data_IF_427829868979
#
_entry.id   IF_427829868979
#
_cell.length_a   1.000
_cell.length_b   1.000
_cell.length_c   1.000
_cell.angle_alpha   90.00
_cell.angle_beta   90.00
_cell.angle_gamma   90.00
#
_symmetry.space_group_name_H-M   'P 1'
#
loop_
_entity.id
_entity.type
_entity.pdbx_description
1 polymer ?
#
# COMPACT_ATOMS: atom_id res chain seq x y z
N UNK A 1 4.24 -15.05 1.30
CA UNK A 1 5.22 -15.09 2.56
C UNK A 1 4.31 -15.07 3.91
N UNK A 2 4.39 -15.35 4.70
CA UNK A 2 4.01 -14.83 6.11
C UNK A 2 5.16 -14.54 7.23
N UNK A 3 5.17 -13.33 7.91
CA UNK A 3 5.99 -12.95 9.16
C UNK A 3 5.02 -12.71 10.02
N UNK A 4 5.69 -12.66 11.48
CA UNK A 4 4.98 -12.56 12.87
C UNK A 4 6.10 -10.82 12.96
N UNK A 5 5.32 -10.42 13.98
CA UNK A 5 5.85 -9.46 14.35
C UNK A 5 6.53 -9.10 15.32
N UNK A 6 7.76 -8.38 15.24
CA UNK A 6 8.20 -8.51 16.76
C UNK A 6 7.64 -7.78 17.52
N UNK A 7 6.94 -7.01 17.33
CA UNK A 7 5.96 -5.88 17.87
C UNK A 7 4.73 -5.21 17.23
N UNK A 8 3.97 -4.85 18.03
CA UNK A 8 2.57 -4.03 17.44
C UNK A 8 2.15 -2.92 18.48
N UNK A 9 2.26 -1.71 17.98
CA UNK A 9 1.31 -0.52 18.67
C UNK A 9 0.01 -0.50 18.11
N UNK A 10 -0.80 -0.20 18.99
CA UNK A 10 -2.03 0.28 18.04
C UNK A 10 -2.52 1.20 18.82
N UNK A 11 -3.13 2.54 18.46
CA UNK A 11 -4.08 3.21 18.90
C UNK A 11 -5.46 3.31 18.05
N UNK A 12 -6.14 3.69 18.86
CA UNK A 12 -7.34 4.19 18.33
C UNK A 12 -7.60 6.39 18.71
N UNK A 13 -6.85 6.63 17.57
CA UNK A 13 -7.24 8.29 17.41
C UNK A 13 -8.21 9.45 17.08
N UNK A 14 -8.67 10.13 17.49
CA UNK A 14 -9.15 10.68 16.25
C UNK A 14 -8.17 11.71 15.33
N UNK A 15 -9.41 12.03 14.14
CA UNK A 15 -8.88 12.34 12.86
C UNK A 15 -7.77 14.01 13.04
N UNK A 16 -8.68 14.65 14.33
CA UNK A 16 -8.08 16.13 14.91
C UNK A 16 -6.77 15.74 16.03
N UNK A 17 -6.50 14.48 16.26
CA UNK A 17 -5.43 14.69 17.67
C UNK A 17 -4.25 15.17 16.96
N UNK A 18 -3.64 16.07 18.02
CA UNK A 18 -2.75 16.55 18.34
C UNK A 18 -1.18 15.21 18.46
N UNK A 19 -0.21 15.91 17.96
CA UNK A 19 1.08 14.96 17.95
C UNK A 19 1.41 13.92 19.45
N UNK A 20 1.13 14.69 20.22
CA UNK A 20 1.11 13.73 21.42
C UNK A 20 0.06 12.41 22.11
N UNK A 21 -0.74 12.13 21.20
CA UNK A 21 -1.69 10.60 20.95
C UNK A 21 -0.83 9.98 20.50
N UNK A 22 -0.27 10.65 19.39
CA UNK A 22 0.23 9.56 18.20
C UNK A 22 2.01 9.34 19.24
N UNK A 23 2.61 9.95 19.72
CA UNK A 23 3.58 9.88 20.22
C UNK A 23 3.69 8.58 21.35
N UNK A 24 2.37 8.60 22.01
CA UNK A 24 1.88 7.69 23.19
C UNK A 24 1.80 5.96 22.26
N UNK A 25 1.25 5.86 21.59
CA UNK A 25 1.28 4.75 20.51
C UNK A 25 2.58 4.09 20.40
N UNK A 26 3.56 5.27 20.13
CA UNK A 26 5.30 4.91 19.50
C UNK A 26 5.58 4.81 20.60
N UNK A 27 5.48 5.35 21.68
CA UNK A 27 6.25 5.13 22.86
C UNK A 27 6.48 3.71 23.25
N UNK A 28 4.75 3.26 23.71
CA UNK A 28 4.55 1.70 23.73
C UNK A 28 5.19 0.57 23.24
N UNK A 29 4.66 0.97 21.45
CA UNK A 29 5.55 0.65 20.66
C UNK A 29 7.14 0.18 20.80
N UNK A 30 7.82 1.35 20.59
CA UNK A 30 9.66 1.06 20.72
C UNK A 30 9.61 0.47 22.16
N UNK A 31 8.98 0.63 23.84
CA UNK A 31 9.11 -0.33 24.66
C UNK A 31 9.26 -1.67 24.39
N UNK A 32 7.77 -2.51 23.79
CA UNK A 32 7.18 -3.41 23.04
C UNK A 32 8.59 -4.06 22.16
N UNK A 33 9.40 -3.09 21.37
CA UNK A 33 10.43 -3.83 20.62
C UNK A 33 11.73 -3.92 21.37
N UNK A 34 11.50 -3.22 22.13
CA UNK A 34 13.08 -3.02 23.35
C UNK A 34 13.14 -4.19 23.75
N UNK A 35 11.72 -4.53 24.84
CA UNK A 35 11.56 -5.65 25.44
C UNK A 35 11.94 -6.99 24.82
N UNK A 36 11.12 -7.67 23.58
CA UNK A 36 11.77 -8.52 22.80
C UNK A 36 12.78 -8.40 22.20
N UNK A 37 13.77 -7.33 22.07
CA UNK A 37 14.94 -7.59 21.83
C UNK A 37 16.14 -7.58 22.96
N UNK A 38 15.70 -7.41 24.69
CA UNK A 38 16.53 -7.61 25.31
C UNK A 38 16.17 -9.44 25.98
N UNK A 39 15.08 -9.96 25.49
CA UNK A 39 14.08 -11.27 26.02
C UNK A 39 14.88 -12.52 24.90
N UNK A 40 15.03 -11.93 23.65
CA UNK A 40 15.15 -12.79 22.63
C UNK A 40 16.87 -12.40 22.30
N UNK A 41 18.28 -13.08 22.01
CA UNK A 41 18.98 -12.51 21.32
C UNK A 41 19.12 -12.80 19.64
N UNK A 42 18.15 -13.46 19.53
CA UNK A 42 18.16 -13.82 18.35
C UNK A 42 17.10 -12.56 17.43
N UNK A 43 16.39 -12.29 18.26
CA UNK A 43 15.39 -10.90 17.63
C UNK A 43 16.41 -9.65 17.59
N UNK A 44 17.19 -9.88 18.27
CA UNK A 44 17.92 -8.34 18.71
C UNK A 44 18.27 -8.12 17.45
N UNK A 45 19.47 -9.88 16.97
CA UNK A 45 20.60 -10.06 15.95
C UNK A 45 19.53 -9.33 14.80
N UNK A 46 18.23 -9.97 14.65
CA UNK A 46 17.65 -10.02 13.15
C UNK A 46 17.15 -8.24 13.47
N UNK A 47 16.74 -7.72 14.14
CA UNK A 47 16.80 -6.24 13.93
C UNK A 47 17.85 -5.46 13.50
N UNK A 48 19.36 -5.67 13.86
CA UNK A 48 20.45 -5.48 13.94
C UNK A 48 20.90 -5.40 12.26
N UNK A 49 19.77 -6.59 11.26
CA UNK A 49 19.97 -6.48 10.05
C UNK A 49 19.09 -5.64 9.53
N UNK A 50 18.56 -4.91 9.83
CA UNK A 50 17.77 -3.89 9.18
C UNK A 50 19.00 -2.78 9.07
N UNK A 51 17.95 -1.66 8.03
CA UNK A 51 18.79 -0.14 7.88
C UNK A 51 18.55 0.48 9.00
N UNK A 52 19.52 1.52 9.07
CA UNK A 52 19.14 2.76 10.02
C UNK A 52 18.60 3.79 9.28
N UNK A 53 18.88 3.82 7.96
CA UNK A 53 18.92 4.91 6.94
C UNK A 53 19.94 5.78 6.61
N UNK A 54 20.85 5.60 7.83
CA UNK A 54 22.27 6.41 7.97
C UNK A 54 23.18 5.68 6.63
N UNK A 55 22.86 4.16 5.91
CA UNK A 55 23.79 3.34 5.21
C UNK A 55 23.69 4.17 3.91
N UNK A 56 25.26 4.05 3.16
CA UNK A 56 25.64 4.33 1.97
C UNK A 56 24.92 3.04 1.45
N UNK A 57 24.05 3.61 -0.02
CA UNK A 57 23.31 2.29 -0.54
C UNK A 57 24.77 1.44 -1.31
N UNK A 58 25.37 1.46 -1.35
CA UNK A 58 26.86 0.63 -2.00
C UNK A 58 27.27 -0.49 -0.83
N UNK A 59 26.37 0.40 0.62
CA UNK A 59 27.17 -0.74 1.42
C UNK A 59 26.29 -1.43 2.45
N UNK A 60 25.09 -1.56 1.82
CA UNK A 60 23.90 -2.48 2.17
C UNK A 60 23.83 -4.16 1.76
N UNK A 61 24.26 -4.61 2.53
CA UNK A 61 24.37 -6.15 2.71
C UNK A 61 23.07 -6.76 2.72
N UNK A 62 22.07 -7.43 1.30
CA UNK A 62 21.48 -8.59 1.93
C UNK A 62 21.46 -10.17 2.46
N UNK A 63 21.01 -9.91 3.51
CA UNK A 63 21.39 -10.83 4.32
C UNK A 63 20.80 -12.19 3.82
N UNK A 64 21.44 -13.49 3.93
CA UNK A 64 20.99 -14.52 3.69
C UNK A 64 19.46 -15.22 4.49
N UNK A 65 18.58 -15.88 3.03
CA UNK A 65 17.40 -15.96 3.56
C UNK A 65 17.08 -17.28 4.58
N UNK A 66 18.02 -17.73 4.50
CA UNK A 66 18.50 -18.71 6.17
C UNK A 66 18.33 -18.03 7.34
N UNK A 67 18.77 -17.23 7.53
CA UNK A 67 18.48 -16.20 8.46
C UNK A 67 16.90 -16.01 9.37
N UNK A 68 16.20 -16.12 8.30
CA UNK A 68 14.93 -16.06 8.64
C UNK A 68 13.72 -16.85 8.87
N UNK A 69 14.51 -18.15 8.60
CA UNK A 69 13.89 -19.27 8.62
C UNK A 69 13.36 -19.92 10.31
N UNK A 70 12.64 -20.48 10.61
CA UNK A 70 12.30 -20.78 12.09
C UNK A 70 13.29 -21.69 11.90
N UNK A 71 13.69 -22.42 12.94
CA UNK A 71 14.59 -24.07 12.88
C UNK A 71 13.29 -24.46 13.33
N UNK A 72 13.54 -26.06 13.50
CA UNK A 72 12.47 -27.09 13.66
C UNK A 72 12.64 -27.24 15.83
N UNK A 73 14.18 -26.69 15.97
CA UNK A 73 14.40 -26.36 17.49
C UNK A 73 13.57 -25.19 18.10
N UNK A 74 13.45 -24.60 17.30
CA UNK A 74 12.79 -23.23 18.62
C UNK A 74 11.62 -23.71 18.78
N UNK A 75 11.07 -24.63 18.19
CA UNK A 75 9.80 -25.29 18.66
C UNK A 75 9.38 -26.13 20.07
N UNK A 76 10.90 -26.64 20.28
CA UNK A 76 11.18 -27.51 21.70
C UNK A 76 11.40 -27.08 22.87
N UNK A 77 12.14 -25.91 22.95
CA UNK A 77 12.63 -25.26 24.18
C UNK A 77 11.59 -25.20 25.18
N UNK A 78 10.94 -26.00 25.24
CA UNK A 78 9.95 -26.10 26.69
C UNK A 78 10.51 -27.07 27.83
N UNK A 79 11.80 -27.49 27.42
CA UNK A 79 12.61 -28.23 28.68
C UNK A 79 13.77 -27.83 28.85
N UNK A 80 13.65 -26.49 29.83
CA UNK A 80 14.29 -26.81 31.14
C UNK A 80 15.54 -26.93 31.29
N UNK A 81 16.66 -26.70 30.47
CA UNK A 81 18.51 -27.30 30.70
C UNK A 81 18.68 -25.96 30.08
N UNK A 82 19.44 -25.18 30.93
CA UNK A 82 20.27 -24.35 31.46
C UNK A 82 21.84 -24.72 30.65
N UNK A 83 22.18 -24.76 29.48
CA UNK A 83 23.18 -24.53 28.62
C UNK A 83 23.98 -22.87 29.32
N UNK A 84 25.16 -22.94 29.97
CA UNK A 84 26.07 -21.55 30.04
C UNK A 84 26.28 -20.87 28.86
N UNK A 85 25.87 -20.15 28.42
CA UNK A 85 27.08 -19.07 27.30
C UNK A 85 27.52 -17.94 28.03
N UNK A 86 28.81 -18.38 28.80
CA UNK A 86 29.36 -17.24 29.26
C UNK A 86 29.74 -16.10 27.58
N UNK A 87 29.26 -14.82 27.51
CA UNK A 87 29.16 -14.10 26.79
C UNK A 87 29.29 -12.57 27.27
N UNK A 88 29.63 -11.86 27.44
CA UNK A 88 29.06 -10.45 28.24
C UNK A 88 28.13 -10.08 27.39
N UNK A 89 26.91 -9.67 28.22
CA UNK A 89 26.17 -9.32 27.67
C UNK A 89 25.79 -7.69 26.87
N UNK A 90 25.91 -7.67 25.28
CA UNK A 90 25.97 -6.94 25.07
C UNK A 90 24.99 -6.16 25.33
N UNK A 91 25.38 -4.75 25.40
CA UNK A 91 24.06 -3.70 25.71
C UNK A 91 23.07 -3.35 24.56
N UNK A 92 22.44 -3.66 24.27
CA UNK A 92 21.50 -3.26 23.59
C UNK A 92 21.38 -1.91 23.56
N UNK A 93 22.09 -1.77 21.66
CA UNK A 93 22.12 -0.58 21.29
C UNK A 93 20.66 0.16 20.60
N UNK A 94 20.10 0.81 21.83
CA UNK A 94 18.54 1.42 21.91
C UNK A 94 18.78 2.47 20.97
N UNK A 95 20.17 3.48 20.31
CA UNK A 95 20.27 4.84 19.73
C UNK A 95 20.24 3.85 18.54
N UNK A 96 20.58 2.80 17.71
CA UNK A 96 20.21 1.57 16.58
C UNK A 96 19.06 1.14 16.33
N UNK A 97 18.39 0.98 17.48
CA UNK A 97 17.21 0.30 17.08
C UNK A 97 16.22 1.45 16.88
N UNK A 98 16.38 2.80 18.18
CA UNK A 98 15.17 4.18 17.04
C UNK A 98 15.34 4.06 16.07
N UNK A 99 16.63 4.20 15.13
CA UNK A 99 16.76 4.72 13.51
C UNK A 99 16.28 3.68 13.03
N UNK A 100 16.42 2.24 13.59
CA UNK A 100 15.46 1.05 12.41
C UNK A 100 14.55 1.59 12.57
N UNK A 101 13.69 1.64 14.10
CA UNK A 101 12.18 1.77 14.16
C UNK A 101 11.31 2.84 12.73
N UNK A 102 12.54 3.96 12.57
CA UNK A 102 12.21 5.37 12.05
C UNK A 102 12.02 4.99 10.63
N UNK A 103 12.62 3.54 9.95
CA UNK A 103 12.73 3.57 8.52
C UNK A 103 12.41 2.02 8.07
N UNK A 104 12.10 1.49 9.18
CA UNK A 104 11.29 -0.41 8.69
C UNK A 104 9.99 -0.31 9.32
N UNK A 105 9.14 0.78 10.02
CA UNK A 105 8.00 0.21 10.80
C UNK A 105 7.10 -0.05 9.56
N UNK A 106 6.07 -1.00 9.63
CA UNK A 106 5.11 -0.93 8.36
C UNK A 106 3.93 -0.47 9.30
N UNK A 107 2.97 0.18 8.86
CA UNK A 107 1.61 0.63 9.26
C UNK A 107 0.95 -0.61 8.86
N UNK A 108 -0.29 -0.86 9.84
CA UNK A 108 -1.21 -1.57 9.70
C UNK A 108 -2.31 -1.59 8.66
N UNK A 109 -2.18 -2.37 7.41
CA UNK A 109 -2.65 -1.76 6.16
C UNK A 109 -4.48 -2.71 6.78
N UNK A 110 -5.06 -2.36 7.56
CA UNK A 110 -6.65 -2.68 8.16
C UNK A 110 -7.63 -2.61 7.46
N UNK A 111 -8.09 -3.27 6.76
CA UNK A 111 -9.72 -2.85 5.85
C UNK A 111 -10.68 -2.36 6.72
N UNK A 112 -10.74 -2.53 8.28
CA UNK A 112 -11.50 -2.12 9.18
C UNK A 112 -11.17 -0.64 9.82
N UNK A 113 -9.99 0.08 9.20
CA UNK A 113 -9.34 1.05 9.77
C UNK A 113 -9.97 2.33 9.08
N UNK A 114 -10.59 2.23 8.06
CA UNK A 114 -11.49 2.83 7.18
C UNK A 114 -13.16 2.07 7.28
N UNK A 115 -13.42 1.11 7.69
CA UNK A 115 -14.85 0.68 8.17
C UNK A 115 -15.33 0.93 9.10
N UNK A 116 -13.92 1.20 10.52
CA UNK A 116 -14.46 1.69 11.54
C UNK A 116 -14.18 2.93 11.89
N UNK A 117 -13.65 3.69 10.81
CA UNK A 117 -13.24 5.28 10.93
C UNK A 117 -14.23 6.52 10.23
N UNK A 118 -15.40 6.31 10.32
CA UNK A 118 -16.75 6.91 10.20
C UNK A 118 -17.05 7.90 10.94
N UNK A 119 -16.39 7.97 12.19
CA UNK A 119 -16.40 8.86 13.74
C UNK A 119 -15.03 10.20 13.39
N UNK A 120 -14.29 9.92 12.53
CA UNK A 120 -13.22 10.81 12.77
C UNK A 120 -12.10 10.44 13.50
N UNK A 121 -12.30 8.49 13.27
CA UNK A 121 -11.43 8.13 14.67
C UNK A 121 -10.57 6.88 13.25
N UNK A 122 -9.10 7.03 13.68
CA UNK A 122 -8.27 6.68 12.94
C UNK A 122 -7.73 5.41 13.71
N UNK A 123 -7.85 4.02 13.06
CA UNK A 123 -7.23 3.09 14.25
C UNK A 123 -5.50 3.30 13.45
N UNK A 124 -4.60 3.74 14.07
CA UNK A 124 -3.26 3.35 13.71
C UNK A 124 -2.84 2.14 14.34
N UNK A 125 -2.19 1.02 13.53
CA UNK A 125 -1.45 -0.08 13.83
C UNK A 125 -0.04 0.50 13.66
N UNK A 126 0.82 0.08 13.96
CA UNK A 126 2.45 0.22 13.80
C UNK A 126 2.88 -0.71 14.14
N UNK A 127 4.09 -1.74 13.20
CA UNK A 127 4.49 -2.68 13.97
C UNK A 127 6.04 -2.81 13.16
N UNK A 128 6.57 -3.74 13.60
CA UNK A 128 8.24 -4.38 13.03
C UNK A 128 7.72 -5.79 12.46
N UNK A 129 7.84 -5.88 10.98
CA UNK A 129 8.23 -7.17 10.61
C UNK A 129 9.33 -7.21 9.81
N UNK A 130 10.60 -8.05 10.19
CA UNK A 130 11.63 -8.07 9.62
C UNK A 130 11.98 -8.32 8.17
N UNK A 131 11.68 -9.32 8.21
CA UNK A 131 11.20 -10.00 6.87
C UNK A 131 10.65 -8.80 6.20
N UNK A 132 9.53 -8.89 6.15
CA UNK A 132 9.18 -7.59 4.74
C UNK A 132 9.60 -6.58 5.08
N UNK A 133 10.34 -5.76 5.76
CA UNK A 133 11.07 -4.67 5.99
C UNK A 133 11.83 -4.22 4.95
N UNK A 134 12.33 -5.58 4.38
CA UNK A 134 13.24 -5.26 3.53
C UNK A 134 12.58 -5.13 1.80
N UNK A 135 11.43 -5.17 1.64
CA UNK A 135 10.84 -5.21 0.85
C UNK A 135 10.79 -3.70 0.18
N UNK A 136 11.59 -3.21 -1.01
CA UNK A 136 11.72 -2.07 -1.26
C UNK A 136 10.26 -1.35 -1.97
N UNK A 137 10.28 0.07 -2.15
CA UNK A 137 9.40 0.83 -2.56
C UNK A 137 9.45 0.70 -3.94
N UNK A 138 8.04 0.54 -4.83
CA UNK A 138 7.75 1.04 -6.34
C UNK A 138 6.39 1.57 -6.62
N UNK A 139 6.13 2.62 -7.32
CA UNK A 139 5.29 3.16 -7.58
C UNK A 139 4.12 2.42 -8.79
N UNK A 140 4.84 1.07 -8.95
CA UNK A 140 4.16 -0.01 -9.91
C UNK A 140 4.67 -1.31 -9.10
N UNK A 141 3.83 -1.26 -7.85
CA UNK A 141 4.53 -2.69 -7.09
C UNK A 141 3.56 -3.78 -7.67
N UNK A 142 4.63 -5.07 -7.04
CA UNK A 142 3.91 -6.13 -7.76
C UNK A 142 4.15 -7.46 -6.57
N UNK A 143 3.76 -6.44 -5.25
CA UNK A 143 3.28 -7.25 -4.07
C UNK A 143 2.16 -6.59 -2.92
N UNK A 144 1.71 -6.48 -2.41
CA UNK A 144 0.83 -6.10 -1.23
C UNK A 144 1.33 -6.74 -0.09
N UNK A 145 0.57 -6.60 1.39
CA UNK A 145 0.44 -7.10 2.35
C UNK A 145 -0.48 -7.16 2.81
N UNK A 146 -1.17 -7.80 3.76
CA UNK A 146 -2.55 -7.88 4.62
C UNK A 146 -2.21 -8.47 6.38
N UNK A 147 -3.00 -8.00 6.82
CA UNK A 147 -2.64 -7.52 8.48
C UNK A 147 -3.83 -8.84 8.98
N UNK A 148 -2.79 -9.91 9.84
CA UNK A 148 -3.79 -10.97 10.45
C UNK A 148 -3.52 -10.90 12.02
N UNK A 149 -3.86 -10.04 12.83
CA UNK A 149 -3.43 -10.11 14.60
C UNK A 149 -2.32 -9.72 14.38
N UNK A 150 -1.53 -10.70 14.44
CA UNK A 150 0.20 -9.89 14.68
C UNK A 150 0.90 -9.66 13.59
N UNK A 151 0.42 -10.72 12.53
CA UNK A 151 1.07 -11.33 11.58
C UNK A 151 1.16 -10.48 10.07
N UNK A 152 1.51 -10.15 9.65
CA UNK A 152 1.72 -9.60 8.05
C UNK A 152 1.63 -10.98 6.94
N UNK A 153 0.91 -11.13 6.06
CA UNK A 153 0.74 -11.92 4.64
C UNK A 153 0.98 -10.91 3.86
N UNK A 154 2.46 -11.36 3.05
CA UNK A 154 3.00 -10.86 2.18
C UNK A 154 2.76 -11.92 0.22
N UNK A 155 1.60 -10.70 -0.37
CA UNK A 155 0.88 -12.05 -1.66
C UNK A 155 1.35 -10.66 -2.58
N UNK A 156 1.76 -11.94 -3.90
CA UNK A 156 2.05 -11.23 -4.89
C UNK A 156 0.89 -9.84 -5.81
N UNK A 157 0.84 -9.30 -6.09
CA UNK A 157 -0.10 -7.97 -6.30
C UNK A 157 -0.97 -8.30 -8.21
N UNK A 158 0.52 -8.79 -9.02
CA UNK A 158 0.37 -9.23 -10.07
C UNK A 158 1.46 -10.63 -10.58
N UNK A 159 1.41 -10.74 -11.44
CA UNK A 159 2.64 -12.11 -11.47
C UNK A 159 4.14 -11.20 -12.04
N UNK A 160 5.00 -12.20 -11.09
CA UNK A 160 6.17 -11.67 -11.03
C UNK A 160 7.14 -13.20 -11.35
N UNK A 161 8.03 -12.07 -12.47
CA UNK A 161 8.78 -12.95 -12.96
C UNK A 161 10.45 -13.41 -12.46
N UNK A 162 10.77 -14.31 -12.33
CA UNK A 162 12.03 -14.87 -11.82
C UNK A 162 13.07 -13.88 -11.97
N UNK A 163 13.54 -13.31 -10.86
CA UNK A 163 14.41 -12.43 -10.77
C UNK A 163 14.21 -11.31 -10.75
N UNK A 164 12.66 -10.92 -10.84
CA UNK A 164 12.33 -9.52 -10.46
C UNK A 164 12.28 -8.88 -8.85
N UNK A 165 12.76 -8.16 -8.48
CA UNK A 165 12.52 -7.99 -7.28
C UNK A 165 10.81 -7.36 -6.44
N UNK A 166 10.74 -8.04 -5.72
CA UNK A 166 9.28 -7.20 -4.81
C UNK A 166 9.41 -6.21 -4.68
N UNK A 167 8.61 -5.67 -4.70
CA UNK A 167 7.84 -4.18 -4.42
C UNK A 167 6.57 -4.07 -3.83
N UNK A 168 6.32 -3.04 -2.46
CA UNK A 168 5.48 -2.63 -2.48
C UNK A 168 4.89 -1.02 -2.66
N UNK A 169 4.30 -0.49 -2.75
CA UNK A 169 4.01 0.99 -1.99
C UNK A 169 3.61 1.62 -0.97
N UNK A 170 4.75 2.18 -1.09
CA UNK A 170 5.12 2.54 0.55
C UNK A 170 4.23 3.81 1.38
N UNK A 171 3.36 4.76 0.31
CA UNK A 171 2.77 5.36 0.32
C UNK A 171 1.48 5.30 -0.73
N UNK A 172 0.83 6.30 -1.09
CA UNK A 172 -0.69 6.73 -1.80
C UNK A 172 0.19 6.39 -3.36
N UNK A 173 -0.21 5.32 -4.21
CA UNK A 173 0.35 6.15 -5.70
C UNK A 173 -0.80 5.80 -6.56
N UNK A 174 -1.58 6.11 -6.07
CA UNK A 174 -3.09 6.98 -6.88
C UNK A 174 -2.86 8.52 -6.81
N UNK A 175 -2.03 9.28 -6.92
CA UNK A 175 -1.56 10.33 -7.05
C UNK A 175 -0.62 10.88 -7.78
N UNK A 176 -0.75 12.11 -8.29
CA UNK A 176 0.60 12.63 -9.44
C UNK A 176 1.94 12.43 -9.22
N UNK A 177 2.84 12.44 -9.95
CA UNK A 177 4.16 12.57 -9.53
C UNK A 177 4.68 12.98 -8.99
N UNK A 178 4.46 14.51 -8.69
CA UNK A 178 4.98 15.75 -7.61
C UNK A 178 4.42 15.12 -6.29
N UNK A 179 3.23 14.60 -5.85
CA UNK A 179 2.99 14.14 -4.67
C UNK A 179 3.61 13.15 -4.49
N UNK A 180 4.14 11.84 -5.59
CA UNK A 180 4.64 10.25 -4.88
C UNK A 180 6.03 11.08 -5.04
N UNK A 181 6.98 12.13 -5.54
CA UNK A 181 7.97 12.26 -5.18
C UNK A 181 8.45 13.24 -3.87
N UNK A 182 7.34 13.93 -3.81
CA UNK A 182 7.25 14.70 -1.91
C UNK A 182 7.25 13.56 -1.08
N UNK A 183 6.42 12.36 -1.62
CA UNK A 183 6.34 11.50 -0.25
C UNK A 183 7.22 10.68 -0.37
N UNK A 184 8.17 9.96 -1.62
CA UNK A 184 9.77 9.94 -1.58
C UNK A 184 10.66 10.18 -0.46
N UNK A 185 10.29 11.43 -0.92
CA UNK A 185 11.63 12.73 -0.34
C UNK A 185 11.52 12.59 1.18
N UNK A 186 10.12 12.74 1.65
CA UNK A 186 10.12 12.63 2.85
C UNK A 186 10.29 11.03 3.33
N UNK A 187 10.60 9.99 2.84
CA UNK A 187 10.85 9.02 3.10
C UNK A 187 12.27 8.91 2.76
N UNK A 188 13.03 9.96 3.28
CA UNK A 188 14.87 9.80 2.43
C UNK A 188 15.22 9.45 1.25
N UNK A 189 14.24 9.04 0.26
CA UNK A 189 15.03 8.37 -1.17
C UNK A 189 14.46 9.62 -2.43
N UNK A 190 14.61 8.73 -3.53
CA UNK A 190 14.21 9.44 -4.86
C UNK A 190 13.54 7.84 -5.55
N UNK A 191 12.38 7.73 -5.47
CA UNK A 191 11.75 7.17 -6.77
C UNK A 191 11.99 6.93 -8.16
N UNK A 192 13.16 5.72 -8.40
CA UNK A 192 13.27 5.56 -9.72
C UNK A 192 12.33 4.49 -10.63
N UNK A 193 11.54 4.22 -10.47
CA UNK A 193 10.24 2.84 -11.10
C UNK A 193 10.19 3.34 -12.51
N UNK A 194 9.74 2.31 -13.46
CA UNK A 194 9.42 2.36 -14.00
C UNK A 194 8.03 3.64 -14.80
N UNK A 195 7.15 3.85 -13.73
CA UNK A 195 6.03 4.83 -13.63
C UNK A 195 6.70 6.51 -13.40
N UNK A 196 7.73 5.98 -12.39
CA UNK A 196 8.32 7.54 -12.11
C UNK A 196 8.75 8.34 -13.60
N UNK A 197 10.03 7.57 -13.87
CA UNK A 197 10.67 7.50 -15.22
C UNK A 197 9.82 7.71 -16.54
N UNK A 198 8.63 6.88 -16.58
CA UNK A 198 7.91 7.24 -17.82
C UNK A 198 7.10 8.92 -17.40
N UNK A 199 6.80 9.40 -16.02
CA UNK A 199 6.27 10.37 -16.15
C UNK A 199 7.22 11.42 -15.87
N UNK A 200 8.65 11.64 -16.32
CA UNK A 200 9.69 12.44 -15.92
C UNK A 200 10.49 12.22 -17.56
N UNK A 201 10.97 11.51 -18.25
CA UNK A 201 11.77 10.86 -18.97
C UNK A 201 11.64 12.47 -20.67
N UNK A 202 10.39 12.42 -20.44
CA UNK A 202 9.63 13.39 -22.02
C UNK A 202 9.43 15.18 -20.99
N UNK A 203 9.90 15.94 -21.44
CA UNK A 203 9.95 17.60 -21.56
C UNK A 203 8.20 18.09 -21.54
N UNK A 204 8.04 17.42 -23.18
CA UNK A 204 6.70 17.62 -23.20
C UNK A 204 5.81 17.22 -22.13
N UNK A 205 5.53 15.85 -21.92
CA UNK A 205 5.08 15.20 -21.24
C UNK A 205 4.94 15.53 -19.59
N UNK A 206 6.04 15.58 -18.99
CA UNK A 206 6.33 16.78 -18.35
C UNK A 206 5.28 18.06 -17.86
N UNK A 207 5.53 18.72 -18.96
CA UNK A 207 4.82 20.02 -18.55
C UNK A 207 2.94 19.69 -18.91
N UNK A 208 2.93 18.56 -19.43
CA UNK A 208 1.82 18.35 -19.90
C UNK A 208 0.66 17.94 -18.48
N UNK A 209 1.31 16.92 -17.92
CA UNK A 209 1.28 16.50 -16.48
C UNK A 209 1.16 17.54 -15.05
N UNK A 210 2.25 18.42 -15.48
CA UNK A 210 2.07 19.75 -14.33
C UNK A 210 1.24 20.48 -14.21
N UNK A 211 0.56 20.43 -16.08
CA UNK A 211 -1.06 21.60 -16.09
C UNK A 211 -1.90 20.68 -15.71
N UNK A 212 -1.91 19.50 -16.20
CA UNK A 212 -3.13 18.62 -15.46
C UNK A 212 -2.84 18.58 -14.00
N UNK A 213 -1.98 18.60 -13.06
CA UNK A 213 -1.92 18.59 -11.78
C UNK A 213 -2.43 19.54 -11.21
N UNK A 214 -1.95 20.81 -11.56
CA UNK A 214 -2.23 22.49 -11.60
C UNK A 214 -3.91 22.43 -11.83
N UNK A 215 -4.54 21.70 -12.91
CA UNK A 215 -5.86 21.63 -13.40
C UNK A 215 -6.47 21.02 -11.81
N UNK A 216 -6.43 19.80 -11.46
CA UNK A 216 -6.71 19.01 -10.74
C UNK A 216 -6.56 19.86 -9.34
N UNK A 217 -5.90 20.46 -8.92
CA UNK A 217 -5.59 21.29 -7.20
C UNK A 217 -6.38 22.23 -6.99
N UNK A 218 -6.53 23.08 -8.51
CA UNK A 218 -7.37 24.38 -8.84
C UNK A 218 -8.78 24.12 -8.69
N UNK A 219 -9.23 22.74 -8.44
CA UNK A 219 -10.89 22.17 -8.41
C UNK A 219 -11.23 22.40 -9.91
N UNK A 220 -11.03 22.79 -11.24
CA UNK A 220 -11.32 22.72 -12.36
C UNK A 220 -12.26 22.18 -13.03
N UNK A 221 -13.01 21.79 -14.22
CA UNK A 221 -14.25 21.05 -14.51
C UNK A 221 -13.20 19.34 -15.07
N UNK A 222 -13.61 18.74 -13.87
CA UNK A 222 -13.06 17.09 -13.73
C UNK A 222 -12.89 16.49 -14.60
N UNK A 223 -14.45 16.56 -15.65
CA UNK A 223 -14.85 15.95 -16.55
C UNK A 223 -13.95 16.22 -17.90
N UNK A 224 -13.65 17.79 -18.23
CA UNK A 224 -12.85 18.10 -18.74
C UNK A 224 -11.31 17.70 -18.69
N UNK A 225 -10.92 17.85 -17.48
CA UNK A 225 -9.65 17.11 -17.55
C UNK A 225 -9.34 16.04 -17.97
N UNK A 226 -10.56 14.88 -17.54
CA UNK A 226 -10.18 13.35 -18.30
C UNK A 226 -10.50 13.26 -19.46
N UNK A 227 -11.03 14.02 -20.33
CA UNK A 227 -11.47 13.57 -21.55
C UNK A 227 -10.23 14.36 -22.43
N UNK A 228 -9.35 15.42 -21.88
CA UNK A 228 -8.13 16.43 -22.68
C UNK A 228 -6.99 14.83 -22.02
N UNK A 229 -7.38 14.26 -20.91
CA UNK A 229 -6.11 12.87 -21.13
C UNK A 229 -6.37 11.90 -21.72
N UNK A 230 -7.55 11.13 -21.45
CA UNK A 230 -7.67 9.99 -22.79
C UNK A 230 -7.43 11.35 -24.18
N UNK A 231 -7.76 12.07 -24.56
CA UNK A 231 -7.61 11.97 -25.59
C UNK A 231 -6.13 12.20 -26.21
N UNK A 232 -5.53 12.96 -25.49
CA UNK A 232 -3.90 13.01 -25.38
C UNK A 232 -3.14 11.40 -25.04
N UNK A 233 -4.03 10.68 -24.57
CA UNK A 233 -2.95 9.46 -24.64
C UNK A 233 -3.53 8.56 -25.67
N UNK A 234 -4.44 8.56 -26.55
CA UNK A 234 -4.98 7.95 -27.54
C UNK A 234 -3.76 8.95 -28.62
N UNK A 235 -3.79 9.78 -28.82
CA UNK A 235 -2.77 10.97 -29.75
C UNK A 235 -1.32 10.26 -29.49
N UNK A 236 -0.90 10.22 -28.63
CA UNK A 236 0.97 9.66 -28.67
C UNK A 236 1.14 8.10 -28.65
N UNK A 237 -0.23 7.54 -28.90
CA UNK A 237 -0.13 6.23 -29.33
C UNK A 237 0.82 5.47 -27.89
N UNK A 238 0.44 5.94 -26.67
CA UNK A 238 1.12 5.52 -25.56
C UNK A 238 0.96 3.93 -25.06
N UNK A 239 1.49 2.74 -25.10
CA UNK A 239 1.14 1.24 -25.13
C UNK A 239 0.01 1.70 -23.97
N UNK A 240 -0.61 0.77 -23.46
CA UNK A 240 -1.53 0.51 -22.39
C UNK A 240 -0.80 0.65 -21.24
N UNK A 241 0.09 0.08 -20.64
CA UNK A 241 1.28 0.32 -19.23
C UNK A 241 1.17 1.64 -19.33
N UNK A 242 1.78 2.43 -20.28
CA UNK A 242 1.74 3.81 -20.09
C UNK A 242 0.15 5.10 -19.92
N UNK A 243 -0.61 4.59 -20.56
CA UNK A 243 -2.56 4.92 -19.85
C UNK A 243 -2.35 4.44 -18.63
N UNK A 244 -2.17 3.26 -18.15
CA UNK A 244 -2.43 2.51 -16.92
C UNK A 244 -1.64 3.89 -15.80
N UNK A 245 -0.44 3.49 -16.01
CA UNK A 245 0.20 5.05 -15.35
C UNK A 245 -0.40 6.40 -15.04
N UNK A 246 -1.08 7.15 -16.30
CA UNK A 246 -1.36 8.15 -16.17
C UNK A 246 -2.82 7.97 -15.39
N UNK A 247 -3.59 7.17 -15.72
CA UNK A 247 -4.70 6.84 -15.27
C UNK A 247 -4.95 6.61 -13.51
N UNK A 248 -4.04 6.28 -13.38
CA UNK A 248 -3.38 5.69 -11.77
C UNK A 248 -3.09 7.44 -11.48
N UNK A 249 -1.79 8.05 -12.15
CA UNK A 249 -2.03 9.69 -11.29
C UNK A 249 -2.79 10.38 -11.19
N UNK A 250 -3.52 10.31 -11.97
CA UNK A 250 -5.03 10.92 -11.94
C UNK A 250 -6.38 10.84 -11.38
N UNK A 251 -6.35 9.22 -10.56
CA UNK A 251 -7.08 8.75 -10.26
C UNK A 251 -8.20 9.65 -9.44
N UNK A 252 -8.01 10.33 -8.56
CA UNK A 252 -8.88 11.49 -8.12
C UNK A 252 -10.09 12.03 -9.45
N UNK A 253 -9.49 12.48 -10.23
CA UNK A 253 -10.17 13.09 -11.39
C UNK A 253 -11.21 12.21 -12.16
N UNK A 254 -11.08 11.10 -12.04
CA UNK A 254 -11.63 10.06 -12.85
C UNK A 254 -12.71 9.33 -11.74
N UNK A 255 -12.22 9.08 -10.47
CA UNK A 255 -13.11 8.77 -9.25
C UNK A 255 -14.31 10.15 -9.56
N UNK A 256 -13.93 11.50 -9.38
CA UNK A 256 -15.25 12.48 -9.40
C UNK A 256 -15.74 12.31 -10.03
N UNK A 257 -15.43 12.15 -11.43
CA UNK A 257 -16.72 12.25 -12.68
C UNK A 257 -17.12 11.03 -12.19
N UNK A 258 -16.81 10.06 -12.07
CA UNK A 258 -17.83 8.51 -11.97
C UNK A 258 -18.67 8.72 -11.08
N UNK A 259 -18.25 9.39 -9.39
CA UNK A 259 -19.11 9.58 -8.50
C UNK A 259 -20.17 10.53 -8.61
N UNK A 260 -20.19 11.45 -9.38
CA UNK A 260 -21.29 12.53 -9.69
C UNK A 260 -22.03 11.87 -10.57
N UNK A 261 -23.34 11.94 -10.89
CA UNK A 261 -24.37 11.97 -11.81
C UNK A 261 -24.02 12.79 -12.80
N UNK A 262 -23.96 14.31 -12.57
CA UNK A 262 -24.17 15.45 -13.22
C UNK A 262 -22.48 15.55 -14.21
N UNK A 263 -22.09 15.33 -13.97
CA UNK A 263 -20.50 14.78 -14.77
C UNK A 263 -20.30 13.77 -15.28
N UNK A 264 -21.19 12.58 -14.89
CA UNK A 264 -21.55 11.58 -16.02
C UNK A 264 -22.23 11.72 -16.99
N UNK A 265 -23.33 12.21 -16.71
CA UNK A 265 -24.20 12.72 -17.68
C UNK A 265 -23.74 13.75 -18.53
N UNK A 266 -23.29 14.56 -18.40
CA UNK A 266 -22.52 15.66 -19.25
C UNK A 266 -21.07 15.18 -19.97
N UNK A 267 -20.09 14.36 -19.54
CA UNK A 267 -19.39 13.89 -19.80
C UNK A 267 -18.69 12.30 -20.63
N UNK A 268 -19.89 11.66 -19.46
CA UNK A 268 -19.98 9.91 -19.79
C UNK A 268 -19.48 9.77 -21.09
N UNK A 269 -20.07 10.06 -22.09
CA UNK A 269 -19.71 9.49 -23.66
C UNK A 269 -18.72 10.03 -24.11
N UNK A 270 -17.73 10.78 -23.53
CA UNK A 270 -16.42 11.28 -24.30
C UNK A 270 -15.31 10.54 -23.04
N UNK A 271 -15.72 9.42 -22.11
CA UNK A 271 -14.78 9.29 -21.13
C UNK A 271 -14.73 7.57 -21.08
N UNK A 272 -13.99 6.95 -21.08
CA UNK A 272 -14.27 5.40 -20.79
C UNK A 272 -14.90 5.37 -19.94
N UNK A 273 -15.15 3.69 -19.69
CA UNK A 273 -16.42 3.05 -18.46
C UNK A 273 -15.19 2.89 -17.48
N UNK A 274 -15.96 2.87 -16.06
CA UNK A 274 -15.54 3.15 -14.88
C UNK A 274 -14.59 2.01 -14.90
N UNK A 275 -15.33 0.43 -15.06
CA UNK A 275 -14.73 -0.78 -14.99
C UNK A 275 -13.04 -0.85 -16.03
N UNK A 276 -13.25 -0.01 -17.45
CA UNK A 276 -11.49 -0.11 -18.09
C UNK A 276 -10.96 0.77 -16.89
N UNK A 277 -11.52 1.84 -17.03
CA UNK A 277 -10.33 3.08 -16.47
C UNK A 277 -9.92 2.40 -14.73
N UNK A 278 -10.42 1.13 -14.05
CA UNK A 278 -10.43 0.73 -12.71
C UNK A 278 -9.26 -0.66 -13.21
N UNK A 279 -9.64 -1.66 -14.00
CA UNK A 279 -9.02 -2.65 -14.69
C UNK A 279 -7.36 -2.10 -14.79
N UNK A 280 -7.70 -0.59 -16.22
CA UNK A 280 -6.36 -0.16 -16.31
C UNK A 280 -5.02 0.34 -15.28
N UNK A 281 -5.93 0.74 -14.28
CA UNK A 281 -5.02 0.99 -12.70
C UNK A 281 -4.63 -0.14 -12.36
N UNK A 282 -5.56 -0.97 -11.74
CA UNK A 282 -5.13 -1.62 -11.31
C UNK A 282 -4.10 -2.84 -11.91
N UNK A 283 -4.03 -2.53 -12.99
CA UNK A 283 -2.86 -3.21 -13.87
C UNK A 283 -1.43 -2.77 -13.31
N UNK A 284 -1.75 -1.29 -13.19
CA UNK A 284 -0.84 -0.30 -13.11
C UNK A 284 -0.16 -0.55 -11.43
N UNK A 285 -0.88 -0.79 -10.84
CA UNK A 285 -0.66 -0.61 -9.24
C UNK A 285 -0.98 -1.87 -7.88
N UNK A 286 -0.95 -3.42 -9.26
CA UNK A 286 -1.61 -4.62 -8.66
C UNK A 286 -2.68 -4.57 -8.19
N UNK A 287 -3.51 -3.67 -7.46
CA UNK A 287 -4.92 -3.99 -6.31
C UNK A 287 -5.15 -2.87 -5.85
N UNK A 288 -5.58 -1.98 -5.68
CA UNK A 288 -5.66 -0.90 -4.55
C UNK A 288 -8.01 -0.83 -3.90
N UNK A 289 -7.92 -0.86 -2.75
CA UNK A 289 -8.97 -0.78 -2.38
C UNK A 289 -10.44 0.09 -2.84
N UNK A 290 -9.32 1.68 -3.16
CA UNK A 290 -10.60 2.77 -3.69
C UNK A 290 -10.61 2.31 -5.38
N UNK A 291 -9.92 1.41 -6.21
CA UNK A 291 -10.09 1.09 -7.56
C UNK A 291 -11.00 -0.31 -7.51
N UNK A 292 -10.93 -0.71 -6.38
CA UNK A 292 -11.73 -2.08 -6.74
C UNK A 292 -13.56 -1.92 -5.78
N UNK A 293 -13.64 -0.72 -4.79
CA UNK A 293 -14.58 0.13 -4.73
C UNK A 293 -15.22 0.99 -5.62
N UNK A 294 -14.37 1.31 -6.99
CA UNK A 294 -15.42 2.16 -7.75
C UNK A 294 -15.76 0.98 -8.70
N UNK A 295 -15.48 -0.65 -9.11
CA UNK A 295 -15.32 -1.51 -9.95
C UNK A 295 -17.09 -2.36 -9.16
N UNK A 296 -16.92 -2.05 -7.97
CA UNK A 296 -18.39 -2.49 -7.27
C UNK A 296 -19.75 -1.74 -6.96
N UNK A 297 -19.23 -0.35 -7.23
CA UNK A 297 -20.20 0.72 -7.47
C UNK A 297 -20.89 0.47 -8.97
N UNK A 298 -20.85 0.41 -9.97
CA UNK A 298 -20.67 0.28 -11.12
C UNK A 298 -21.58 -1.12 -11.46
N UNK A 299 -21.65 -2.40 -10.71
CA UNK A 299 -21.81 -3.31 -10.63
C UNK A 299 -23.58 -3.34 -10.31
N UNK A 300 -23.99 -2.66 -8.92
CA UNK A 300 -25.28 -2.11 -8.68
C UNK A 300 -26.18 -1.74 -9.56
N UNK A 301 -26.20 -0.40 -10.38
CA UNK A 301 -26.51 -0.08 -11.47
C UNK A 301 -26.70 -1.15 -12.60
N UNK A 302 -26.03 -2.12 -12.94
CA UNK A 302 -26.73 -2.86 -13.81
C UNK A 302 -27.73 -3.76 -13.77
N UNK A 303 -29.02 -2.93 -13.58
CA UNK A 303 -29.91 -3.68 -13.43
C UNK A 303 -30.31 -4.21 -14.89
N UNK A 304 -30.05 -5.48 -15.10
CA UNK A 304 -30.32 -6.84 -16.00
C UNK A 304 -29.81 -5.98 -17.43
N UNK A 305 -29.56 -7.12 -18.29
CA UNK A 305 -28.34 -7.02 -19.51
C UNK A 305 -26.92 -6.67 -19.69
N UNK A 306 -26.09 -6.22 -18.71
CA UNK A 306 -24.96 -6.89 -19.35
C UNK A 306 -23.91 -7.71 -18.37
N UNK A 307 -22.90 -8.00 -19.46
CA UNK A 307 -21.67 -9.08 -19.14
C UNK A 307 -21.57 -9.12 -17.13
N UNK A 308 -22.40 -9.16 -16.76
CA UNK A 308 -22.09 -9.16 -14.98
C UNK A 308 -20.90 -10.43 -15.03
N UNK A 309 -21.00 -11.74 -15.72
CA UNK A 309 -19.90 -12.33 -15.46
C UNK A 309 -18.45 -11.93 -15.42
N UNK A 310 -18.24 -11.18 -16.77
CA UNK A 310 -16.81 -10.59 -17.14
C UNK A 310 -16.66 -9.72 -15.91
N UNK A 311 -17.47 -8.84 -15.39
CA UNK A 311 -17.76 -7.66 -14.38
C UNK A 311 -16.62 -8.31 -12.98
N UNK A 312 -17.31 -9.16 -12.51
CA UNK A 312 -17.08 -10.35 -11.72
C UNK A 312 -15.91 -11.02 -11.95
N UNK A 313 -15.70 -11.24 -12.81
CA UNK A 313 -14.03 -12.14 -12.75
C UNK A 313 -13.47 -10.96 -12.52
N UNK A 314 -13.28 -10.00 -13.03
CA UNK A 314 -12.58 -8.45 -12.82
C UNK A 314 -12.18 -7.85 -11.33
N UNK A 315 -13.70 -8.06 -10.69
CA UNK A 315 -13.70 -7.52 -9.31
C UNK A 315 -13.01 -8.23 -8.60
N UNK A 316 -13.39 -9.97 -9.15
CA UNK A 316 -12.47 -11.08 -8.16
C UNK A 316 -10.64 -11.31 -8.33
N UNK A 317 -10.57 -10.67 -9.74
CA UNK A 317 -8.86 -10.60 -9.92
C UNK A 317 -8.05 -9.46 -9.04
N UNK A 318 -9.28 -7.70 -8.84
CA UNK A 318 -8.46 -6.93 -8.08
C UNK A 318 -8.55 -7.14 -7.03
N UNK A 319 -9.75 -7.93 -6.53
CA UNK A 319 -9.93 -8.23 -5.19
C UNK A 319 -8.65 -9.09 -4.32
N UNK A 320 -8.30 -10.30 -5.29
CA UNK A 320 -7.49 -11.59 -5.20
C UNK A 320 -6.05 -10.56 -5.13
N UNK A 321 -5.41 -9.25 -6.62
CA UNK A 321 -4.42 -8.72 -6.16
C UNK A 321 -4.58 -7.66 -4.59
N UNK A 322 -5.81 -7.13 -4.59
CA UNK A 322 -5.45 -6.55 -3.05
C UNK A 322 -5.54 -7.06 -1.81
N UNK A 323 -6.18 -8.29 -1.11
CA UNK A 323 -6.49 -8.75 -0.52
C UNK A 323 -5.69 -10.16 -0.30
N UNK A 324 -4.88 -10.73 -1.57
CA UNK A 324 -4.10 -12.01 -1.59
C UNK A 324 -5.38 -13.35 -2.02
N UNK A 325 -4.91 -14.05 -2.37
CA UNK A 325 -5.94 -15.38 -2.08
C UNK A 325 -6.21 -16.21 -0.77
N UNK A 326 -5.87 -15.28 0.18
CA UNK A 326 -6.22 -15.74 1.32
C UNK A 326 -7.54 -15.74 1.80
N UNK A 327 -7.83 -14.54 1.56
CA UNK A 327 -9.51 -14.31 1.42
C UNK A 327 -10.43 -15.19 0.29
N UNK A 328 -11.32 -15.59 0.65
CA UNK A 328 -11.81 -16.34 -0.45
C UNK A 328 -12.73 -15.83 -1.12
N UNK A 329 -13.59 -16.33 -2.30
CA UNK A 329 -14.25 -15.44 -2.85
C UNK A 329 -15.67 -15.03 -2.15
N UNK A 330 -15.85 -15.92 -1.62
CA UNK A 330 -17.60 -16.01 -1.05
C UNK A 330 -16.93 -14.47 0.67
N UNK A 331 -16.13 -14.59 1.33
CA UNK A 331 -15.61 -13.76 1.64
C UNK A 331 -14.83 -12.02 1.91
N UNK A 332 -14.43 -12.17 0.13
CA UNK A 332 -14.08 -10.92 -0.31
C UNK A 332 -15.68 -10.50 -1.06
N UNK A 333 -16.65 -11.56 -1.16
CA UNK A 333 -18.16 -10.97 -1.87
C UNK A 333 -18.94 -9.93 -0.46
N UNK A 334 -18.84 -10.55 1.15
CA UNK A 334 -18.94 -10.26 2.04
C UNK A 334 -18.69 -8.50 2.22
N UNK A 335 -16.78 -8.99 2.62
CA UNK A 335 -16.29 -7.91 2.93
C UNK A 335 -16.53 -6.42 1.75
N UNK A 336 -16.98 -6.91 0.34
CA UNK A 336 -17.49 -6.00 -0.68
C UNK A 336 -18.66 -5.28 -0.53
N UNK A 337 -19.71 -5.99 0.35
CA UNK A 337 -21.28 -5.62 0.60
C UNK A 337 -20.73 -4.55 1.83
N UNK A 338 -20.10 -4.84 2.92
CA UNK A 338 -20.38 -4.39 4.10
C UNK A 338 -19.68 -2.68 3.64
N UNK A 339 -17.86 -2.58 2.77
CA UNK A 339 -17.93 -1.46 2.79
C UNK A 339 -18.49 -0.70 1.95
N UNK A 340 -19.32 -1.06 0.68
CA UNK A 340 -20.65 -0.58 -0.17
C UNK A 340 -21.88 0.21 0.99
N UNK A 341 -22.23 -0.37 1.86
CA UNK A 341 -23.01 -0.43 3.20
C UNK A 341 -22.31 0.79 3.92
N UNK A 342 -21.61 0.72 4.01
CA UNK A 342 -21.25 1.61 5.29
C UNK A 342 -21.02 3.30 4.50
N UNK A 343 -20.98 3.20 3.45
CA UNK A 343 -20.94 4.30 2.70
C UNK A 343 -22.41 4.95 2.21
N UNK A 344 -23.42 4.31 1.96
CA UNK A 344 -24.79 4.76 2.01
C UNK A 344 -25.50 5.25 3.21
N UNK A 345 -24.85 4.94 4.43
CA UNK A 345 -25.15 5.16 5.50
C UNK A 345 -24.35 6.64 5.79
N UNK A 346 -24.04 7.47 4.88
CA UNK A 346 -23.50 8.82 4.69
C UNK A 346 -23.88 9.59 3.97
N UNK A 347 -25.21 8.93 3.78
CA UNK A 347 -25.91 10.04 2.10
C UNK A 347 -27.79 10.17 3.26
N UNK A 348 -27.82 9.62 4.59
CA UNK A 348 -28.80 9.83 5.26
C UNK A 348 -28.93 11.11 6.30
#
# INVERSE_FOLDING_TARGET
MMAKAVAIGRGVLQDTTDGGEKMVVWKDFVGKVLDAAEKCPRTAALIHTLSTGEEQQDDLVVPEMALFRQEPEDLNLTDGTNMVREGTQEVLDVDRILKVLDVNCLTEDAPAADVLGNNGIVNCGVGLWILPSFINHSCHPNARRTHVGDHAIVHASRDIKAGEEITFPYFDVLVPVSKRREASRAWGFECKCDRCRFESEDCTLKQEILKSENDLVNGGDMGALVVRLEEKMRKSMAKERRKAFLRASFWSAYSAVYDSDKLVRKWGRRVPSEALVAESIADAVGGNENVLRAMLRGSKDANGCGNWLEVEDKVVRIGRATYGKVVKRHAMRALFRLTLDANNNINL
#
